data_IF_386553260989
#
_entry.id   IF_386553260989
#
_cell.length_a   1.000
_cell.length_b   1.000
_cell.length_c   1.000
_cell.angle_alpha   90.00
_cell.angle_beta   90.00
_cell.angle_gamma   90.00
#
_symmetry.space_group_name_H-M   'P 1'
#
loop_
_entity.id
_entity.type
_entity.pdbx_description
1 polymer ?
#
# COMPACT_ATOMS: atom_id res chain seq x y z
N UNK A 1 47.49 25.54 -27.18
CA UNK A 1 46.94 24.96 -26.28
C UNK A 1 45.34 24.91 -26.44
N UNK A 2 44.80 23.87 -27.59
CA UNK A 2 44.07 23.79 -28.55
C UNK A 2 42.71 23.82 -28.28
N UNK A 3 42.00 24.44 -28.17
CA UNK A 3 40.49 24.48 -28.36
C UNK A 3 39.51 22.87 -27.85
N UNK A 4 40.08 21.86 -28.91
CA UNK A 4 39.85 20.45 -28.80
C UNK A 4 39.91 19.09 -27.58
N UNK A 5 40.79 19.86 -26.60
CA UNK A 5 41.45 19.19 -25.57
C UNK A 5 40.05 19.34 -24.26
N UNK A 6 39.80 20.67 -24.57
CA UNK A 6 38.56 21.08 -23.75
C UNK A 6 37.11 20.74 -23.69
N UNK A 7 36.75 21.23 -24.98
CA UNK A 7 35.88 19.40 -25.93
C UNK A 7 35.61 18.42 -25.12
N UNK A 8 36.30 17.75 -25.51
CA UNK A 8 36.82 16.51 -24.77
C UNK A 8 36.75 15.57 -23.91
N UNK A 9 37.01 17.15 -22.97
CA UNK A 9 36.99 17.04 -21.07
C UNK A 9 35.99 17.25 -20.45
N UNK A 10 34.77 18.63 -21.68
CA UNK A 10 33.19 18.07 -21.27
C UNK A 10 32.55 16.87 -21.68
N UNK A 11 32.99 16.80 -22.89
CA UNK A 11 31.83 15.50 -23.41
C UNK A 11 32.34 14.39 -22.76
N UNK A 12 33.54 14.35 -22.05
CA UNK A 12 33.64 13.18 -21.16
C UNK A 12 32.40 12.95 -20.05
N UNK A 13 32.83 14.51 -19.36
CA UNK A 13 32.11 14.98 -17.66
C UNK A 13 31.08 15.02 -18.15
N UNK A 14 30.25 14.58 -19.16
CA UNK A 14 28.88 15.24 -19.50
C UNK A 14 28.25 13.57 -20.14
N UNK A 15 29.39 12.88 -20.06
CA UNK A 15 28.89 11.59 -20.37
C UNK A 15 28.85 10.64 -18.93
N UNK A 16 29.98 10.93 -18.20
CA UNK A 16 30.14 10.42 -16.59
C UNK A 16 29.05 10.64 -16.30
N UNK A 17 28.24 12.17 -16.41
CA UNK A 17 27.21 12.68 -14.93
C UNK A 17 25.92 12.21 -16.00
N UNK A 18 25.38 11.80 -17.50
CA UNK A 18 24.61 10.98 -17.89
C UNK A 18 24.41 9.76 -16.90
N UNK A 19 25.96 8.87 -17.43
CA UNK A 19 26.15 7.68 -16.62
C UNK A 19 25.81 7.62 -15.35
N UNK A 20 25.82 8.33 -14.42
CA UNK A 20 25.80 7.75 -13.16
C UNK A 20 24.56 8.66 -12.59
N UNK A 21 24.17 9.15 -13.65
CA UNK A 21 22.11 9.54 -13.40
C UNK A 21 21.41 8.48 -13.85
N UNK A 22 21.93 7.80 -14.83
CA UNK A 22 20.96 6.45 -14.75
C UNK A 22 21.48 5.47 -13.81
N UNK A 23 22.28 5.37 -13.19
CA UNK A 23 22.61 4.10 -11.82
C UNK A 23 21.71 4.70 -10.66
N UNK A 24 21.43 5.87 -10.69
CA UNK A 24 20.85 7.16 -9.48
C UNK A 24 19.22 6.63 -9.96
N UNK A 25 18.79 6.39 -11.11
CA UNK A 25 17.37 6.73 -11.00
C UNK A 25 16.82 5.34 -10.47
N UNK A 26 16.17 5.73 -9.21
CA UNK A 26 16.04 5.31 -8.30
C UNK A 26 15.09 3.86 -8.78
N UNK A 27 15.47 2.61 -8.10
CA UNK A 27 14.58 1.79 -8.41
C UNK A 27 13.22 2.19 -7.16
N UNK A 28 12.70 2.15 -8.17
CA UNK A 28 10.93 2.38 -7.43
C UNK A 28 10.96 1.56 -6.33
N UNK A 29 11.28 0.79 -5.14
CA UNK A 29 10.80 -0.17 -4.36
C UNK A 29 9.36 0.06 -4.15
N UNK A 30 8.62 -1.12 -4.55
CA UNK A 30 7.15 -1.18 -4.42
C UNK A 30 7.00 -1.27 -2.96
N UNK A 31 6.82 0.37 -2.63
CA UNK A 31 6.93 0.33 -0.83
C UNK A 31 5.30 0.42 -0.91
N UNK A 32 5.18 -0.93 -0.78
CA UNK A 32 3.38 -1.26 0.11
C UNK A 32 3.31 -0.35 1.16
N UNK A 33 2.50 0.81 0.77
CA UNK A 33 1.97 1.64 1.87
C UNK A 33 0.75 0.95 3.12
N UNK A 34 0.65 -0.06 4.32
CA UNK A 34 -0.61 -0.19 4.43
C UNK A 34 -2.09 0.52 4.72
N UNK A 35 -2.67 0.36 3.79
CA UNK A 35 -4.12 0.99 4.36
C UNK A 35 -4.91 0.94 5.04
N UNK A 36 -4.98 1.36 6.35
CA UNK A 36 -5.70 1.13 7.32
C UNK A 36 -7.60 1.03 7.11
N UNK A 37 -7.83 2.12 6.14
CA UNK A 37 -8.99 2.33 5.54
C UNK A 37 -9.14 1.65 4.66
N UNK A 38 -8.52 0.30 4.14
CA UNK A 38 -8.15 -1.01 3.51
C UNK A 38 -8.35 -2.34 3.90
N UNK A 39 -7.92 -2.52 4.57
CA UNK A 39 -7.41 -3.45 5.37
C UNK A 39 -7.51 -3.68 6.76
N UNK A 40 -8.60 -4.60 7.32
CA UNK A 40 -8.89 -4.90 8.76
C UNK A 40 -7.91 -5.53 9.33
N UNK A 41 -8.11 -5.66 10.46
CA UNK A 41 -6.90 -6.67 12.01
C UNK A 41 -7.29 -6.44 12.85
N UNK A 42 -6.90 -7.39 13.95
CA UNK A 42 -7.36 -7.75 15.04
C UNK A 42 -6.71 -6.59 16.26
N UNK A 43 -7.63 -5.99 17.33
CA UNK A 43 -8.67 -6.13 17.25
C UNK A 43 -9.99 -5.51 16.16
N UNK A 44 -11.12 -6.13 15.42
CA UNK A 44 -11.97 -5.62 14.68
C UNK A 44 -12.98 -4.21 14.49
N UNK A 45 -12.72 -4.54 16.37
CA UNK A 45 -14.04 -3.41 16.79
C UNK A 45 -12.88 -2.78 18.02
N UNK A 46 -13.40 -1.28 17.43
CA UNK A 46 -12.90 -0.23 18.41
C UNK A 46 -13.64 0.52 19.79
N UNK A 47 -14.30 1.55 19.51
CA UNK A 47 -15.35 1.78 20.53
C UNK A 47 -16.53 1.44 19.89
N UNK A 48 -17.72 1.47 21.21
CA UNK A 48 -18.68 1.83 21.19
C UNK A 48 -18.96 0.08 19.94
N UNK A 49 -18.61 -0.75 20.46
CA UNK A 49 -19.12 -1.98 19.21
C UNK A 49 -19.09 -1.43 17.45
N UNK A 50 -18.28 -0.62 17.40
CA UNK A 50 -17.82 -0.30 15.95
C UNK A 50 -16.82 -0.59 15.58
N UNK A 51 -16.19 -0.43 13.77
CA UNK A 51 -15.25 -0.11 13.62
C UNK A 51 -14.91 1.17 13.13
N UNK A 52 -13.92 2.01 13.21
CA UNK A 52 -14.03 3.10 12.57
C UNK A 52 -13.32 3.15 10.90
N UNK A 53 -13.38 2.53 10.24
CA UNK A 53 -12.95 2.36 8.71
C UNK A 53 -14.50 1.39 7.96
N UNK A 54 -14.96 0.09 8.91
CA UNK A 54 -15.30 -1.23 8.29
C UNK A 54 -17.05 -0.67 8.89
N UNK A 55 -17.95 -1.00 7.73
CA UNK A 55 -19.52 -1.67 8.28
C UNK A 55 -19.72 -2.94 8.36
N UNK A 56 -20.27 -2.72 8.87
CA UNK A 56 -20.60 -4.98 8.62
C UNK A 56 -22.21 -5.06 9.73
N UNK A 57 -22.55 -5.76 9.07
CA UNK A 57 -23.79 -6.75 9.47
C UNK A 57 -25.05 -7.60 8.67
N UNK A 58 -26.28 -7.87 8.63
CA UNK A 58 -26.80 -8.80 8.20
C UNK A 58 -26.32 -10.37 9.27
N UNK A 59 -26.10 -11.36 8.68
CA UNK A 59 -25.71 -12.65 9.29
C UNK A 59 -24.26 -12.43 9.87
N UNK A 60 -23.69 -11.47 9.52
CA UNK A 60 -22.04 -11.45 10.18
C UNK A 60 -21.95 -11.11 11.63
N UNK A 61 -20.87 -12.18 11.94
CA UNK A 61 -20.51 -12.57 13.26
C UNK A 61 -18.91 -11.69 13.48
N UNK A 62 -19.00 -10.94 14.24
CA UNK A 62 -17.21 -10.27 14.78
C UNK A 62 -17.15 -10.69 16.16
N UNK A 63 -15.75 -11.57 16.19
CA UNK A 63 -15.06 -11.56 16.93
C UNK A 63 -13.81 -10.99 16.91
N UNK A 64 -13.95 -9.85 18.39
CA UNK A 64 -13.49 -9.04 17.90
C UNK A 64 -11.62 -9.11 17.79
N UNK A 65 -11.49 -10.39 18.70
CA UNK A 65 -9.79 -10.73 18.96
C UNK A 65 -9.69 -12.01 17.92
N UNK A 66 -10.67 -12.63 17.39
CA UNK A 66 -10.21 -13.63 16.65
C UNK A 66 -10.66 -14.10 14.95
N UNK A 67 -11.75 -13.57 14.43
CA UNK A 67 -12.22 -14.19 12.79
C UNK A 67 -13.47 -12.80 13.13
N UNK A 68 -13.66 -12.59 11.79
CA UNK A 68 -14.73 -12.30 11.38
C UNK A 68 -15.76 -13.49 10.42
N UNK A 69 -16.60 -13.49 10.45
CA UNK A 69 -17.38 -14.24 10.20
C UNK A 69 -18.45 -13.98 9.19
N UNK A 70 -18.58 -13.92 7.89
CA UNK A 70 -19.77 -13.46 6.99
C UNK A 70 -21.00 -14.34 7.63
N UNK A 71 -21.36 -15.50 7.34
CA UNK A 71 -22.33 -16.48 7.56
C UNK A 71 -21.67 -17.31 8.37
N UNK A 72 -23.00 -17.59 9.37
CA UNK A 72 -22.93 -19.26 9.70
C UNK A 72 -23.06 -20.32 8.94
N UNK A 73 -23.05 -21.43 9.53
CA UNK A 73 -23.33 -23.12 8.67
C UNK A 73 -24.72 -23.13 8.62
N UNK A 74 -25.39 -22.46 7.53
CA UNK A 74 -26.87 -22.51 8.16
C UNK A 74 -27.53 -22.14 6.71
N UNK A 75 -28.75 -22.47 6.10
CA UNK A 75 -28.90 -21.96 4.66
C UNK A 75 -29.92 -20.70 4.93
N UNK A 76 -29.52 -19.66 3.77
CA UNK A 76 -30.09 -18.64 3.40
C UNK A 76 -29.73 -17.41 4.59
N UNK A 77 -27.95 -17.38 4.74
CA UNK A 77 -27.37 -16.75 5.76
C UNK A 77 -26.60 -15.63 4.48
N UNK A 78 -26.68 -14.52 5.05
CA UNK A 78 -26.17 -13.20 3.99
C UNK A 78 -25.67 -11.80 5.03
N UNK A 79 -24.78 -12.00 5.36
CA UNK A 79 -23.69 -11.20 5.69
C UNK A 79 -22.77 -10.15 5.09
N UNK A 80 -22.20 -9.32 5.46
CA UNK A 80 -21.39 -7.92 4.60
C UNK A 80 -20.28 -7.39 5.62
N UNK A 81 -19.50 -7.06 4.68
CA UNK A 81 -18.46 -5.93 5.40
C UNK A 81 -17.98 -5.25 4.54
N UNK A 82 -17.73 -4.12 4.63
CA UNK A 82 -17.41 -2.89 3.50
C UNK A 82 -16.72 -1.89 4.33
N UNK A 83 -15.48 -1.51 3.47
CA UNK A 83 -14.96 -0.34 3.59
C UNK A 83 -15.32 0.93 3.89
N UNK A 84 -15.56 2.13 4.50
CA UNK A 84 -16.58 3.16 4.42
C UNK A 84 -15.93 4.42 3.68
N UNK A 85 -14.95 4.09 3.33
CA UNK A 85 -14.17 4.99 2.22
C UNK A 85 -13.86 4.10 0.83
#
# INVERSE_FOLDING_TARGET
>A
MGKGLFEKILFTGAVLLSTAAMMAHGQLDDIVHPLRTHSIYMPYIDQDLQNRWFDFGGDALINTNKYIRLTADAPSKTGYLWSRL
#
